data_IF_403556047774
#
_entry.id   IF_403556047774
#
_cell.length_a   1.000
_cell.length_b   1.000
_cell.length_c   1.000
_cell.angle_alpha   90.00
_cell.angle_beta   90.00
_cell.angle_gamma   90.00
#
_symmetry.space_group_name_H-M   'P 1'
#
loop_
_entity.id
_entity.type
_entity.pdbx_description
1 polymer ?
#
# COMPACT_ATOMS: atom_id res chain seq x y z
N UNK A 1 20.97 -7.25 -17.13
CA UNK A 1 19.40 -8.21 -17.75
C UNK A 1 19.13 -8.09 -16.24
N UNK A 2 17.96 -7.35 -15.48
CA UNK A 2 17.85 -7.53 -14.00
C UNK A 2 17.10 -8.72 -13.56
N UNK A 3 18.29 -9.13 -12.65
CA UNK A 3 18.18 -10.56 -12.14
C UNK A 3 16.44 -10.10 -10.88
N UNK A 4 16.11 -9.02 -10.27
CA UNK A 4 14.91 -8.65 -9.86
C UNK A 4 13.91 -9.19 -10.52
N UNK A 5 13.62 -8.80 -11.71
CA UNK A 5 12.17 -9.14 -12.10
C UNK A 5 12.29 -10.98 -12.56
N UNK A 6 13.25 -11.15 -12.78
CA UNK A 6 13.05 -13.02 -12.91
C UNK A 6 12.49 -13.36 -11.92
N UNK A 7 12.54 -13.14 -10.52
CA UNK A 7 12.38 -13.50 -9.59
C UNK A 7 11.42 -13.17 -8.82
N UNK A 8 9.87 -12.47 -9.49
CA UNK A 8 8.70 -11.71 -9.17
C UNK A 8 7.61 -12.54 -9.78
N UNK A 9 6.88 -13.23 -8.64
CA UNK A 9 5.85 -13.77 -9.30
C UNK A 9 4.55 -12.56 -9.74
N UNK A 10 3.67 -12.98 -10.73
CA UNK A 10 3.17 -12.36 -11.09
C UNK A 10 2.19 -11.64 -10.85
N UNK A 11 1.67 -11.99 -9.56
CA UNK A 11 0.98 -11.14 -8.89
C UNK A 11 1.40 -10.33 -8.26
N UNK A 12 3.12 -10.61 -7.73
CA UNK A 12 3.75 -9.59 -7.19
C UNK A 12 4.16 -8.14 -8.39
N UNK A 13 4.08 -8.73 -9.52
CA UNK A 13 4.12 -7.75 -10.53
C UNK A 13 3.09 -6.89 -10.83
N UNK A 14 1.49 -7.62 -10.73
CA UNK A 14 0.36 -6.41 -10.77
C UNK A 14 0.62 -5.94 -9.74
N UNK A 15 0.66 -6.60 -8.47
CA UNK A 15 0.49 -5.14 -7.28
C UNK A 15 1.46 -3.91 -7.87
N UNK A 16 2.81 -4.54 -8.04
CA UNK A 16 4.01 -2.97 -8.38
C UNK A 16 2.95 -1.81 -9.39
N UNK A 17 2.79 -2.80 -10.33
CA UNK A 17 2.00 -1.98 -11.54
C UNK A 17 0.83 -1.10 -11.25
N UNK A 18 -0.07 -2.09 -9.92
CA UNK A 18 -1.40 -1.21 -9.80
C UNK A 18 -0.64 0.10 -8.84
N UNK A 19 0.09 -0.02 -7.87
CA UNK A 19 0.61 0.63 -7.05
C UNK A 19 1.48 1.89 -7.86
N UNK A 20 2.05 1.44 -9.31
CA UNK A 20 3.11 2.85 -10.29
C UNK A 20 1.66 3.43 -10.95
N UNK A 21 0.29 2.88 -10.97
CA UNK A 21 -0.26 3.65 -12.33
C UNK A 21 -1.79 4.59 -10.99
N UNK A 22 -2.12 3.87 -10.07
CA UNK A 22 -3.30 4.75 -9.03
C UNK A 22 -2.69 4.75 -7.99
N UNK A 23 -1.00 4.74 -7.04
CA UNK A 23 -0.84 5.32 -5.83
C UNK A 23 -0.76 4.26 -4.86
N UNK A 24 -0.56 5.05 -4.20
CA UNK A 24 0.10 4.12 -2.66
C UNK A 24 -1.72 3.50 -2.12
N UNK A 25 -1.97 2.24 -2.05
CA UNK A 25 -3.29 1.28 -1.83
C UNK A 25 -3.39 0.35 -0.77
N UNK A 26 -3.91 0.26 -0.24
CA UNK A 26 -4.26 -1.27 0.88
C UNK A 26 -4.66 -2.35 0.94
N UNK A 27 -3.92 -3.34 1.07
CA UNK A 27 -4.12 -5.04 0.56
C UNK A 27 -5.83 -5.33 0.34
N UNK A 28 -6.32 -4.76 1.35
CA UNK A 28 -8.06 -4.86 1.16
C UNK A 28 -8.68 -4.27 0.14
N UNK A 29 -8.42 -3.15 -0.74
CA UNK A 29 -8.60 -2.73 -1.43
C UNK A 29 -8.13 -3.09 -3.04
N UNK A 30 -6.51 -3.75 -2.94
CA UNK A 30 -6.69 -4.57 -3.87
C UNK A 30 -6.93 -5.64 -4.08
N UNK A 31 -7.48 -6.52 -2.96
CA UNK A 31 -7.83 -7.85 -3.01
C UNK A 31 -9.20 -7.82 -3.69
N UNK A 32 -9.80 -6.34 -3.37
CA UNK A 32 -11.05 -6.20 -4.55
C UNK A 32 -11.11 -5.42 -5.70
N UNK A 33 -10.00 -5.10 -6.47
CA UNK A 33 -9.45 -4.04 -7.18
C UNK A 33 -8.45 -4.11 -7.44
N UNK A 34 -8.04 -4.56 -8.68
CA UNK A 34 -6.01 -4.83 -8.70
C UNK A 34 -6.54 -4.35 -10.54
N UNK A 35 -5.58 -3.44 -10.63
CA UNK A 35 -5.48 -2.94 -11.79
C UNK A 35 -6.65 -1.92 -12.21
N UNK A 36 -7.38 -1.75 -12.10
CA UNK A 36 -8.87 -1.13 -12.06
C UNK A 36 -10.01 -1.79 -12.37
N UNK A 37 -9.58 -3.87 -12.34
CA UNK A 37 -10.38 -4.63 -12.29
C UNK A 37 -11.03 -5.17 -11.41
N UNK A 38 -12.24 -5.87 -11.13
CA UNK A 38 -12.54 -6.42 -9.63
C UNK A 38 -11.98 -7.82 -10.03
N UNK A 39 -11.59 -8.26 -8.37
CA UNK A 39 -10.60 -9.25 -8.12
C UNK A 39 -11.91 -9.75 -7.45
N UNK A 40 -11.25 -11.11 -7.00
CA UNK A 40 -11.68 -11.92 -5.34
C UNK A 40 -10.52 -12.52 -5.37
N UNK A 41 -9.13 -12.00 -5.32
CA UNK A 41 -8.41 -12.43 -4.47
C UNK A 41 -7.85 -12.41 -3.30
N UNK A 42 -7.52 -13.44 -2.58
CA UNK A 42 -8.02 -13.86 -1.15
C UNK A 42 -7.25 -12.82 -0.49
N UNK A 43 -7.40 -12.03 0.63
CA UNK A 43 -6.58 -10.85 1.42
C UNK A 43 -5.44 -11.34 2.19
N UNK A 44 -5.14 -12.76 2.45
CA UNK A 44 -3.93 -13.44 2.97
C UNK A 44 -2.89 -13.52 1.91
N UNK A 45 -3.37 -13.93 0.86
CA UNK A 45 -2.35 -14.02 -0.75
C UNK A 45 -1.60 -12.63 -0.86
N UNK A 46 -2.78 -11.23 -1.05
CA UNK A 46 -2.36 -10.41 -1.40
C UNK A 46 -1.29 -9.74 -0.04
N UNK A 47 -1.30 -9.77 0.91
CA UNK A 47 -1.25 -9.32 2.32
C UNK A 47 0.52 -10.34 2.19
N UNK A 48 0.57 -11.38 2.24
CA UNK A 48 1.84 -12.07 2.12
C UNK A 48 2.66 -11.79 0.78
N UNK A 49 2.24 -11.36 -0.71
CA UNK A 49 2.71 -10.55 -1.55
C UNK A 49 3.17 -9.64 -1.59
N UNK A 50 2.54 -8.77 -0.79
CA UNK A 50 3.22 -7.10 0.17
C UNK A 50 4.40 -7.10 0.51
N UNK A 51 3.86 -8.56 1.75
CA UNK A 51 5.29 -8.74 2.77
C UNK A 51 6.82 -8.85 2.37
N UNK A 52 6.29 -9.36 0.97
CA UNK A 52 7.87 -10.49 0.10
C UNK A 52 8.09 -9.10 -0.43
N UNK A 53 7.07 -8.43 -1.22
CA UNK A 53 7.91 -7.06 -1.88
C UNK A 53 8.39 -6.01 -0.93
N UNK A 54 8.13 -5.86 0.39
CA UNK A 54 8.85 -4.89 1.25
C UNK A 54 10.00 -4.95 1.90
N UNK A 55 10.05 -7.04 1.82
CA UNK A 55 11.20 -7.77 2.05
C UNK A 55 12.44 -7.17 0.90
N UNK A 56 11.77 -7.44 -0.40
CA UNK A 56 12.70 -7.17 -1.37
C UNK A 56 13.08 -5.49 -1.53
N UNK A 57 12.40 -4.83 -0.79
CA UNK A 57 12.82 -3.06 -1.00
C UNK A 57 11.97 -2.56 -1.98
N UNK A 58 11.43 -3.11 -2.78
CA UNK A 58 10.12 -2.31 -3.80
C UNK A 58 9.13 -1.98 -3.09
N UNK A 59 8.34 -2.24 -2.09
CA UNK A 59 7.33 -1.64 -1.20
C UNK A 59 8.17 -1.13 0.10
N UNK A 60 7.37 -0.12 0.33
CA UNK A 60 7.38 -0.04 2.13
C UNK A 60 5.83 0.35 2.42
N UNK A 61 5.74 -0.59 3.43
CA UNK A 61 4.75 -0.33 4.49
C UNK A 61 4.59 0.45 5.12
N UNK A 62 3.87 1.65 4.83
CA UNK A 62 3.06 3.14 5.97
C UNK A 62 2.40 2.43 6.96
N UNK A 63 2.52 2.29 8.09
CA UNK A 63 1.77 2.12 9.12
C UNK A 63 1.39 3.64 9.65
N UNK A 64 -0.08 3.81 9.93
CA UNK A 64 -0.69 4.83 10.20
C UNK A 64 -0.37 5.70 11.17
N UNK A 65 0.13 6.57 11.67
CA UNK A 65 0.25 7.49 12.70
C UNK A 65 -0.41 6.98 13.74
N UNK A 66 -0.13 6.32 14.77
CA UNK A 66 -0.84 6.82 16.49
C UNK A 66 -1.30 8.29 16.30
N UNK A 67 -2.33 8.24 16.24
CA UNK A 67 -3.23 9.61 16.67
C UNK A 67 -3.25 9.46 18.26
N UNK A 68 -2.97 10.31 18.79
CA UNK A 68 -3.34 10.20 19.95
C UNK A 68 -4.26 10.74 20.16
N UNK A 69 -5.57 10.31 21.10
CA UNK A 69 -6.70 10.72 21.28
C UNK A 69 -7.08 12.12 21.59
N UNK A 70 -6.25 12.86 22.34
CA UNK A 70 -6.82 14.58 22.71
C UNK A 70 -5.63 15.42 21.88
N UNK A 71 -5.34 14.97 20.77
CA UNK A 71 -4.43 15.87 19.74
C UNK A 71 -5.46 16.73 18.75
N UNK A 72 -5.42 18.09 19.67
CA UNK A 72 -6.67 18.59 18.34
C UNK A 72 -5.63 18.18 16.79
N UNK A 73 -6.93 18.59 16.31
CA UNK A 73 -7.08 18.18 14.32
C UNK A 73 -6.11 19.49 14.32
N UNK A 74 -5.01 18.95 13.87
CA UNK A 74 -4.04 20.62 13.16
C UNK A 74 -4.89 22.06 12.79
N UNK A 75 -6.04 21.64 12.15
CA UNK A 75 -7.08 22.86 11.27
C UNK A 75 -8.38 23.27 12.44
N UNK A 76 -8.33 22.74 13.41
CA UNK A 76 -9.61 23.12 14.68
C UNK A 76 -9.15 23.66 15.70
N UNK A 77 -10.05 24.70 15.97
CA UNK A 77 -9.59 25.33 17.19
C UNK A 77 -9.52 24.78 18.60
N UNK A 78 -8.30 24.87 19.74
CA UNK A 78 -8.14 23.81 20.51
C UNK A 78 -9.21 23.43 21.88
N UNK A 79 -10.45 24.61 21.75
CA UNK A 79 -11.65 24.79 22.79
C UNK A 79 -12.97 23.99 22.44
N UNK A 80 -12.66 23.15 20.94
CA UNK A 80 -14.52 24.03 20.59
C UNK A 80 -14.67 21.79 20.37
N UNK A 81 -13.44 21.30 20.47
CA UNK A 81 -14.04 19.64 19.58
C UNK A 81 -13.34 18.67 20.70
N UNK A 82 -13.62 18.52 21.74
CA UNK A 82 -13.00 16.99 22.46
C UNK A 82 -13.99 16.31 22.14
N UNK A 83 -13.06 14.84 21.35
CA UNK A 83 -13.57 13.63 21.18
C UNK A 83 -14.07 12.79 21.76
N UNK A 84 -14.98 11.99 22.07
CA UNK A 84 -15.49 11.02 22.93
C UNK A 84 -14.53 9.79 23.17
N UNK A 85 -14.40 9.01 24.54
CA UNK A 85 -13.63 8.61 25.02
C UNK A 85 -13.81 7.11 24.77
N UNK A 86 -13.20 6.48 23.86
CA UNK A 86 -12.71 5.11 23.64
C UNK A 86 -11.21 4.65 24.27
N UNK A 87 -11.42 3.83 25.18
CA UNK A 87 -9.92 3.15 25.00
C UNK A 87 -9.21 2.23 23.80
N UNK A 88 -9.11 2.61 22.55
CA UNK A 88 -8.96 2.11 21.17
C UNK A 88 -8.09 2.58 20.90
N UNK A 89 -6.80 2.50 20.21
CA UNK A 89 -6.25 3.58 19.76
C UNK A 89 -6.80 3.44 18.17
N UNK A 90 -7.10 4.77 17.50
CA UNK A 90 -7.29 4.07 16.17
C UNK A 90 -5.94 4.58 15.67
N UNK A 91 -5.46 3.20 14.68
CA UNK A 91 -4.74 3.05 13.75
C UNK A 91 -5.35 3.57 12.37
N UNK A 92 -4.75 4.73 11.89
CA UNK A 92 -5.04 4.90 10.40
C UNK A 92 -4.46 4.11 9.60
N UNK A 93 -5.25 4.00 8.70
CA UNK A 93 -5.19 2.64 7.49
C UNK A 93 -3.49 1.76 7.48
N UNK A 94 -3.15 0.65 7.31
CA UNK A 94 -1.86 0.35 6.75
C UNK A 94 -2.30 0.35 5.17
N UNK A 95 -1.03 1.39 4.33
CA UNK A 95 -1.22 1.43 2.83
C UNK A 95 0.19 1.14 2.92
N UNK A 96 0.49 0.82 1.43
CA UNK A 96 1.94 0.11 0.61
C UNK A 96 2.18 1.43 -0.42
N UNK A 97 3.13 1.88 -0.34
CA UNK A 97 3.63 2.68 -1.44
C UNK A 97 5.33 1.79 -2.01
N UNK A 98 5.18 2.42 -3.26
CA UNK A 98 6.52 2.22 -4.09
C UNK A 98 7.70 3.10 -3.69
N UNK A 99 8.63 2.18 -3.14
CA UNK A 99 9.99 2.96 -3.20
C UNK A 99 10.88 3.67 -4.38
N UNK A 100 11.83 4.15 -4.55
CA UNK A 100 12.23 4.39 -5.71
C UNK A 100 12.96 3.24 -6.62
N UNK A 101 13.56 2.21 -6.03
CA UNK A 101 13.82 1.03 -6.82
C UNK A 101 12.33 0.12 -7.48
N UNK A 102 11.50 -0.03 -6.39
CA UNK A 102 10.16 -0.01 -6.96
C UNK A 102 9.71 0.57 -7.86
N UNK A 103 9.50 1.39 -8.18
CA UNK A 103 9.28 2.59 -9.46
C UNK A 103 10.18 2.11 -10.42
N UNK A 104 11.27 2.39 -10.74
CA UNK A 104 12.18 1.78 -11.60
C UNK A 104 11.94 0.69 -12.31
N UNK A 105 11.92 -0.33 -11.17
CA UNK A 105 11.11 -2.06 -11.64
C UNK A 105 9.78 -1.97 -12.41
N UNK A 106 8.77 -1.35 -11.29
CA UNK A 106 7.63 -0.93 -12.13
C UNK A 106 7.16 0.03 -13.59
N UNK A 107 8.51 0.71 -13.82
CA UNK A 107 8.59 0.72 -15.28
C UNK A 107 8.90 -0.01 -16.40
N UNK A 108 9.34 -0.44 -15.82
CA UNK A 108 10.13 -1.75 -16.63
C UNK A 108 9.00 -3.22 -17.11
N UNK A 109 8.21 -3.18 -16.17
CA UNK A 109 7.37 -4.15 -16.13
C UNK A 109 6.21 -3.86 -17.04
N UNK A 110 5.89 -2.32 -16.65
CA UNK A 110 4.57 -1.61 -17.43
C UNK A 110 5.57 -1.76 -19.10
N UNK A 111 6.70 -1.67 -19.31
CA UNK A 111 6.59 -1.70 -21.03
C UNK A 111 6.99 -3.13 -21.39
N UNK A 112 6.87 -4.13 -20.40
CA UNK A 112 6.50 -5.75 -20.67
C UNK A 112 5.37 -5.84 -21.52
N UNK A 113 4.18 -5.23 -20.25
CA UNK A 113 3.13 -5.37 -20.42
C UNK A 113 2.34 -4.38 -21.51
N UNK A 114 3.27 -3.91 -22.04
CA UNK A 114 2.86 -2.80 -23.55
C UNK A 114 1.48 -1.42 -22.68
N UNK A 115 1.45 -1.79 -21.10
CA UNK A 115 0.84 -0.52 -20.40
C UNK A 115 1.23 1.04 -20.45
#
# INVERSE_FOLDING_TARGET
>A
MNEGIKNLDELQKKIILHLLIFGPDTPKLMSRRLLGTKTYIDLHEIEDACLELCKKGLIRKITGKIVPKRAPTSSIKPHIKIRAKSREIRRHGQYFELTKEGKQIGKIIRREYRL
#
